data_IF_572355113378
#
_entry.id   IF_572355113378
#
_cell.length_a   1.000
_cell.length_b   1.000
_cell.length_c   1.000
_cell.angle_alpha   90.00
_cell.angle_beta   90.00
_cell.angle_gamma   90.00
#
_symmetry.space_group_name_H-M   'P 1'
#
loop_
_entity.id
_entity.type
_entity.pdbx_description
1 polymer ?
#
# COMPACT_ATOMS: atom_id res chain seq x y z
N UNK A 1 -17.37 7.65 23.60
CA UNK A 1 -16.47 7.68 22.87
C UNK A 1 -16.63 7.51 20.79
N UNK A 2 -15.98 8.63 20.33
CA UNK A 2 -16.30 8.59 19.05
C UNK A 2 -15.60 7.99 18.22
N UNK A 3 -16.68 7.24 17.00
CA UNK A 3 -15.77 5.92 16.61
C UNK A 3 -14.52 6.93 15.78
N UNK A 4 -13.62 6.66 15.72
CA UNK A 4 -12.90 7.02 14.73
C UNK A 4 -12.54 6.12 13.40
N UNK A 5 -12.99 6.44 12.26
CA UNK A 5 -13.13 6.02 11.34
C UNK A 5 -11.69 5.18 10.89
N UNK A 6 -12.22 3.82 10.06
CA UNK A 6 -10.45 3.01 9.69
C UNK A 6 -9.66 4.27 8.37
N UNK A 7 -10.63 5.16 8.09
CA UNK A 7 -10.35 5.97 7.21
C UNK A 7 -9.04 7.31 7.51
N UNK A 8 -8.78 7.29 8.68
CA UNK A 8 -8.08 8.59 9.27
C UNK A 8 -7.24 9.08 8.71
N UNK A 9 -6.13 8.19 7.87
CA UNK A 9 -4.83 8.80 7.03
C UNK A 9 -5.17 8.84 5.78
N UNK A 10 -6.13 8.69 4.69
CA UNK A 10 -6.54 8.64 3.72
C UNK A 10 -6.71 9.88 2.89
N UNK A 11 -5.75 10.95 2.37
CA UNK A 11 -5.85 11.89 1.79
C UNK A 11 -6.47 11.88 0.41
N UNK A 12 -7.25 12.97 0.43
CA UNK A 12 -8.12 13.11 -0.79
C UNK A 12 -7.09 14.25 -2.00
N UNK A 13 -7.27 13.83 -3.40
CA UNK A 13 -6.25 14.15 -4.35
C UNK A 13 -6.42 15.98 -4.31
N UNK A 14 -7.84 16.90 -4.09
CA UNK A 14 -8.34 18.00 -3.84
C UNK A 14 -7.29 18.80 -2.86
N UNK A 15 -6.85 17.64 -1.72
CA UNK A 15 -5.50 18.42 -0.83
C UNK A 15 -4.38 18.41 -1.29
N UNK A 16 -3.80 17.20 -2.40
CA UNK A 16 -2.31 17.89 -2.74
C UNK A 16 -2.13 18.83 -3.20
N UNK A 17 -1.54 20.09 -2.63
CA UNK A 17 -0.61 21.40 -3.30
C UNK A 17 0.43 20.72 -4.11
N UNK A 18 -0.01 20.83 -5.53
CA UNK A 18 1.40 20.38 -6.47
C UNK A 18 2.34 21.33 -6.18
N UNK A 19 2.49 22.27 -5.66
CA UNK A 19 3.45 23.63 -5.50
C UNK A 19 4.63 23.34 -3.95
N UNK A 20 3.75 22.45 -3.45
CA UNK A 20 4.49 22.69 -1.89
C UNK A 20 5.27 21.65 -1.86
N UNK A 21 5.60 21.06 -2.44
CA UNK A 21 6.47 19.22 -2.38
C UNK A 21 7.08 18.70 -3.75
N UNK A 22 8.19 18.52 -3.99
CA UNK A 22 8.52 17.33 -5.20
C UNK A 22 7.52 16.23 -5.09
N UNK A 23 7.50 15.04 -4.36
CA UNK A 23 6.65 14.26 -3.72
C UNK A 23 5.43 14.72 -4.51
N UNK A 24 4.20 15.72 -3.95
CA UNK A 24 3.13 16.20 -4.37
C UNK A 24 3.42 15.90 -5.95
N UNK A 25 3.78 16.46 -7.02
CA UNK A 25 4.32 16.59 -8.33
C UNK A 25 4.24 15.30 -8.65
N UNK A 26 5.11 14.23 -8.41
CA UNK A 26 5.15 13.09 -8.66
C UNK A 26 4.22 12.23 -8.35
N UNK A 27 3.12 12.93 -7.25
CA UNK A 27 1.90 11.74 -7.33
C UNK A 27 0.74 12.29 -8.10
N UNK A 28 0.52 13.30 -8.40
CA UNK A 28 0.33 14.21 -9.34
C UNK A 28 0.44 13.54 -10.68
N UNK A 29 1.61 13.05 -11.04
CA UNK A 29 1.82 13.10 -12.43
C UNK A 29 1.44 11.54 -12.72
N UNK A 30 1.49 10.62 -11.65
CA UNK A 30 1.02 8.98 -11.37
C UNK A 30 -0.36 9.19 -11.49
N UNK A 31 -0.98 10.20 -11.11
CA UNK A 31 -2.55 10.15 -11.01
C UNK A 31 -3.24 10.38 -12.42
N UNK A 32 -1.92 11.52 -13.21
CA UNK A 32 -2.53 12.01 -14.07
C UNK A 32 -2.10 11.10 -15.08
N UNK A 33 -1.02 10.01 -15.32
CA UNK A 33 -0.51 9.26 -16.52
C UNK A 33 -0.78 8.14 -16.18
N UNK A 34 -1.10 7.80 -15.22
CA UNK A 34 -1.47 6.04 -14.46
C UNK A 34 -2.55 5.55 -15.36
N UNK A 35 -2.54 4.39 -15.95
CA UNK A 35 -3.64 3.50 -16.75
C UNK A 35 -4.48 2.91 -15.94
N UNK A 36 -5.11 3.40 -14.75
CA UNK A 36 -6.24 2.64 -13.70
C UNK A 36 -7.12 1.37 -14.37
N UNK A 37 -7.65 1.25 -15.54
CA UNK A 37 -7.97 0.64 -16.82
C UNK A 37 -7.54 -0.86 -16.21
N UNK A 38 -6.13 -0.68 -17.11
CA UNK A 38 -5.32 -1.90 -16.76
C UNK A 38 -4.52 -2.29 -15.37
N UNK A 39 -4.87 -1.27 -14.59
CA UNK A 39 -4.42 -1.76 -13.21
C UNK A 39 -5.60 -2.64 -12.74
N UNK A 40 -6.89 -2.35 -12.79
CA UNK A 40 -8.20 -3.06 -12.60
C UNK A 40 -8.35 -4.35 -13.31
N UNK A 41 -7.81 -4.73 -14.53
CA UNK A 41 -8.04 -5.60 -15.30
C UNK A 41 -7.17 -6.75 -14.31
N UNK A 42 -6.25 -5.86 -14.41
CA UNK A 42 -4.68 -7.27 -13.61
C UNK A 42 -4.91 -7.76 -11.66
N UNK A 43 -6.09 -6.71 -11.37
CA UNK A 43 -6.39 -6.97 -10.14
C UNK A 43 -7.29 -8.00 -10.36
N UNK A 44 -8.37 -7.91 -11.67
CA UNK A 44 -9.41 -8.99 -11.28
C UNK A 44 -8.72 -10.46 -11.93
N UNK A 45 -7.80 -10.22 -12.84
CA UNK A 45 -7.15 -11.67 -13.44
C UNK A 45 -6.34 -12.41 -12.05
N UNK A 46 -5.21 -11.21 -11.39
CA UNK A 46 -4.42 -11.88 -10.68
C UNK A 46 -5.35 -12.79 -9.53
N UNK A 47 -6.64 -12.38 -8.90
CA UNK A 47 -7.05 -12.06 -8.05
C UNK A 47 -8.15 -13.80 -8.72
N UNK A 48 -8.61 -13.66 -9.64
CA UNK A 48 -8.91 -14.79 -9.94
C UNK A 48 -8.39 -16.03 -10.28
N UNK A 49 -7.28 -15.87 -10.79
CA UNK A 49 -6.01 -16.88 -11.23
C UNK A 49 -5.58 -17.61 -9.22
N UNK A 50 -6.11 -16.93 -8.35
CA UNK A 50 -5.59 -16.86 -7.17
C UNK A 50 -6.88 -18.08 -6.21
N UNK A 51 -8.50 -17.24 -6.68
CA UNK A 51 -8.96 -18.03 -6.22
C UNK A 51 -10.48 -18.46 -7.37
N UNK A 52 -10.65 -19.50 -7.50
CA UNK A 52 -11.35 -20.03 -8.87
C UNK A 52 -12.78 -20.24 -8.40
N UNK A 53 -13.20 -19.68 -7.34
CA UNK A 53 -14.60 -19.51 -6.48
C UNK A 53 -14.76 -18.14 -6.49
N UNK A 54 -14.40 -17.28 -7.23
CA UNK A 54 -14.89 -16.06 -7.42
C UNK A 54 -16.15 -16.04 -8.07
N UNK A 55 -17.21 -15.40 -7.97
CA UNK A 55 -18.19 -15.11 -8.78
C UNK A 55 -17.93 -15.08 -10.32
N UNK A 56 -18.80 -15.39 -11.19
CA UNK A 56 -18.48 -14.94 -12.26
C UNK A 56 -19.66 -13.46 -12.74
N UNK A 57 -18.68 -12.22 -12.12
CA UNK A 57 -18.90 -11.05 -12.24
C UNK A 57 -18.66 -9.89 -11.12
N UNK A 58 -17.90 -10.28 -10.11
CA UNK A 58 -17.30 -9.55 -9.62
C UNK A 58 -16.52 -8.74 -10.71
N UNK A 59 -16.43 -7.50 -10.41
CA UNK A 59 -15.81 -6.11 -10.64
C UNK A 59 -14.95 -5.28 -9.88
N UNK A 60 -13.67 -4.96 -10.76
CA UNK A 60 -12.71 -3.87 -9.66
C UNK A 60 -13.16 -2.11 -9.96
N UNK A 61 -12.76 -1.67 -9.07
CA UNK A 61 -12.66 -0.40 -8.82
C UNK A 61 -11.62 0.38 -8.26
N UNK A 62 -10.56 1.03 -8.48
CA UNK A 62 -10.07 2.20 -7.91
C UNK A 62 -10.13 3.50 -7.89
N UNK A 63 -10.18 3.89 -6.98
CA UNK A 63 -11.05 5.14 -6.19
C UNK A 63 -8.94 5.86 -6.51
N UNK A 64 -9.30 6.80 -7.43
CA UNK A 64 -7.74 7.81 -7.68
C UNK A 64 -7.79 8.83 -6.56
N UNK A 65 -9.06 9.18 -6.19
CA UNK A 65 -9.56 10.55 -5.50
C UNK A 65 -9.22 10.24 -4.45
N UNK A 66 -9.06 8.96 -3.71
CA UNK A 66 -8.96 8.67 -1.82
C UNK A 66 -7.41 8.03 -2.20
N UNK A 67 -6.20 8.26 -1.32
CA UNK A 67 -5.00 7.31 -1.63
C UNK A 67 -4.55 8.04 -0.38
N UNK A 68 -3.44 7.37 0.28
CA UNK A 68 -2.50 7.35 1.17
C UNK A 68 -1.15 7.75 0.32
N UNK A 69 0.01 7.79 0.48
CA UNK A 69 1.38 8.08 0.26
C UNK A 69 2.39 8.87 1.38
N UNK A 70 3.20 7.31 1.15
CA UNK A 70 4.87 7.68 1.61
C UNK A 70 6.12 8.14 0.97
N UNK A 71 6.90 8.09 1.16
CA UNK A 71 8.41 8.34 0.64
C UNK A 71 8.46 8.32 -0.63
N UNK A 72 7.90 7.02 -1.02
CA UNK A 72 8.31 6.51 -2.87
C UNK A 72 7.49 5.65 -3.21
N UNK A 73 5.56 6.09 -2.01
CA UNK A 73 4.95 4.96 -2.53
C UNK A 73 3.85 5.94 -2.75
N UNK A 74 2.75 5.83 -3.88
CA UNK A 74 1.58 6.46 -3.88
C UNK A 74 0.51 5.04 -3.32
N UNK A 75 -0.20 4.64 -2.49
CA UNK A 75 -1.23 4.03 -1.65
C UNK A 75 -2.78 4.37 -2.61
N UNK A 76 -2.99 3.03 -3.03
CA UNK A 76 -4.14 3.01 -3.73
C UNK A 76 -5.06 1.88 -3.16
N UNK A 77 -6.42 2.31 -2.68
CA UNK A 77 -7.39 0.89 -2.38
C UNK A 77 -7.77 0.53 -3.84
N UNK A 78 -8.11 -1.13 -4.07
CA UNK A 78 -8.60 -1.44 -5.27
C UNK A 78 -9.61 -2.26 -4.49
N UNK A 79 -10.65 -1.85 -4.62
CA UNK A 79 -12.10 -2.30 -4.18
C UNK A 79 -12.54 -3.44 -4.96
N UNK A 80 -13.47 -4.36 -4.64
CA UNK A 80 -14.04 -5.35 -5.41
C UNK A 80 -15.55 -5.54 -5.22
N UNK A 81 -16.31 -5.95 -6.04
CA UNK A 81 -17.18 -5.38 -5.81
C UNK A 81 -18.33 -6.90 -5.01
N UNK A 82 -17.39 -7.61 -4.18
CA UNK A 82 -17.27 -8.51 -3.24
C UNK A 82 -17.22 -8.24 -1.86
N UNK A 83 -16.93 -6.66 -1.57
CA UNK A 83 -16.30 -6.27 -0.36
C UNK A 83 -15.29 -6.63 0.01
N UNK A 84 -14.49 -7.56 -1.04
CA UNK A 84 -12.50 -7.75 -1.40
C UNK A 84 -11.84 -6.07 -0.89
N UNK A 85 -11.08 -6.11 -0.13
CA UNK A 85 -9.81 -4.77 -1.42
C UNK A 85 -8.52 -5.63 -1.15
N UNK A 86 -7.81 -5.25 -1.81
CA UNK A 86 -6.30 -5.31 -2.13
C UNK A 86 -5.88 -3.58 -2.15
N UNK A 87 -4.63 -3.56 -1.50
CA UNK A 87 -3.68 -2.55 -1.69
C UNK A 87 -2.84 -2.43 -3.05
N UNK A 88 -3.05 -1.41 -3.83
CA UNK A 88 -2.16 -1.13 -5.14
C UNK A 88 -1.20 -0.30 -4.36
N UNK A 89 0.49 -0.52 -4.30
CA UNK A 89 1.54 0.60 -3.77
C UNK A 89 1.97 0.63 -5.49
N UNK A 90 2.12 2.09 -6.00
CA UNK A 90 2.68 2.38 -6.95
C UNK A 90 3.99 2.83 -6.80
N UNK A 91 5.16 2.82 -7.07
CA UNK A 91 6.21 3.92 -6.86
C UNK A 91 6.53 5.09 -7.60
N UNK A 92 6.10 6.23 -7.07
CA UNK A 92 6.25 6.88 -8.00
C UNK A 92 7.81 7.96 -8.53
N UNK A 93 8.48 7.59 -9.50
CA UNK A 93 8.96 7.27 -10.01
C UNK A 93 9.82 8.72 -10.01
N UNK A 94 11.15 8.95 -9.51
CA UNK A 94 12.04 9.94 -10.10
C UNK A 94 11.95 10.45 -11.64
N UNK A 95 12.18 11.82 -11.22
CA UNK A 95 11.88 12.32 -12.69
C UNK A 95 13.62 12.02 -13.16
N UNK A 96 14.82 11.53 -12.90
CA UNK A 96 15.66 10.84 -12.76
C UNK A 96 15.76 9.09 -13.83
N UNK A 97 15.84 8.79 -14.44
CA UNK A 97 15.73 7.54 -15.09
C UNK A 97 17.00 6.93 -14.30
N UNK A 98 18.16 7.77 -14.16
CA UNK A 98 19.65 7.12 -14.26
C UNK A 98 19.18 6.41 -12.72
N UNK A 99 18.49 6.24 -11.78
CA UNK A 99 18.37 5.58 -10.51
C UNK A 99 17.30 4.33 -10.60
N UNK A 100 16.66 4.03 -12.00
CA UNK A 100 15.71 3.17 -12.28
C UNK A 100 16.08 1.86 -11.89
N UNK A 101 17.07 1.28 -12.32
CA UNK A 101 17.26 -0.25 -11.87
C UNK A 101 17.72 -0.31 -10.04
N UNK A 102 18.01 0.72 -9.28
CA UNK A 102 17.99 0.63 -7.68
C UNK A 102 17.00 0.82 -7.37
N UNK A 103 15.56 1.60 -7.99
CA UNK A 103 14.17 1.56 -7.83
C UNK A 103 13.44 0.24 -8.17
N UNK A 104 13.85 -0.59 -8.97
CA UNK A 104 13.49 -1.43 -8.98
C UNK A 104 14.37 -2.88 -8.25
N UNK A 105 15.27 -2.92 -7.94
CA UNK A 105 15.65 -3.67 -7.28
C UNK A 105 15.28 -3.66 -5.52
N UNK A 106 14.71 -2.33 -4.69
CA UNK A 106 14.42 -1.79 -3.44
C UNK A 106 13.13 -2.69 -3.72
N UNK A 107 12.52 -2.43 -4.91
CA UNK A 107 11.28 -3.31 -4.83
C UNK A 107 10.95 -4.37 -4.59
N UNK A 108 11.78 -5.18 -5.78
CA UNK A 108 12.06 -6.27 -5.35
C UNK A 108 12.65 -7.39 -3.86
N UNK A 109 13.54 -6.34 -3.54
CA UNK A 109 14.02 -6.83 -2.26
C UNK A 109 12.91 -6.75 -1.05
N UNK A 110 11.74 -5.59 -1.08
CA UNK A 110 10.81 -5.67 -0.46
C UNK A 110 10.27 -7.02 -0.61
N UNK A 111 9.68 -7.18 -1.91
CA UNK A 111 9.07 -8.64 -1.93
C UNK A 111 9.56 -9.54 -1.58
N UNK A 112 10.67 -9.89 -1.47
CA UNK A 112 11.85 -10.68 -1.55
C UNK A 112 11.46 -11.12 -0.24
N UNK A 113 11.75 -10.30 0.69
CA UNK A 113 11.50 -9.82 2.18
C UNK A 113 10.37 -10.53 2.76
N UNK A 114 9.55 -9.59 1.91
CA UNK A 114 7.56 -10.72 2.46
C UNK A 114 7.47 -11.90 2.43
N UNK A 115 7.84 -12.11 1.15
CA UNK A 115 7.91 -13.59 0.65
C UNK A 115 8.42 -14.58 1.83
N UNK A 116 9.84 -13.91 2.02
CA UNK A 116 10.99 -15.20 2.91
C UNK A 116 10.29 -14.90 4.81
N UNK A 117 9.40 -13.58 5.11
CA UNK A 117 8.84 -13.29 6.47
C UNK A 117 7.62 -14.63 6.44
N UNK A 118 6.71 -14.73 5.32
CA UNK A 118 5.70 -15.23 5.35
C UNK A 118 6.07 -16.59 5.76
N UNK A 119 7.22 -17.34 4.68
CA UNK A 119 7.72 -18.56 4.55
C UNK A 119 8.21 -19.22 5.67
N UNK A 120 8.62 -18.40 6.36
CA UNK A 120 9.48 -19.06 7.47
C UNK A 120 9.24 -18.01 9.13
N UNK A 121 8.02 -17.28 9.49
CA UNK A 121 7.33 -17.13 10.57
C UNK A 121 5.91 -16.80 10.47
N UNK A 122 5.52 -16.62 11.47
CA UNK A 122 3.58 -16.85 11.55
C UNK A 122 3.66 -15.15 11.60
N UNK A 123 4.60 -14.01 11.37
CA UNK A 123 4.33 -12.96 10.80
C UNK A 123 3.56 -12.30 10.31
N UNK A 124 2.30 -11.91 11.01
CA UNK A 124 0.88 -11.41 9.19
C UNK A 124 2.00 -10.30 8.67
N UNK A 125 2.43 -10.61 7.50
CA UNK A 125 2.43 -9.77 6.19
C UNK A 125 1.68 -9.68 5.34
N UNK A 126 1.50 -8.24 4.26
CA UNK A 126 1.00 -8.54 3.05
C UNK A 126 0.77 -9.85 2.33
N UNK A 127 0.24 -9.97 1.58
CA UNK A 127 0.56 -11.16 0.71
C UNK A 127 0.20 -10.59 -0.83
N UNK A 128 1.35 -10.58 -1.27
CA UNK A 128 1.94 -10.39 -3.11
C UNK A 128 0.89 -10.89 -3.74
N UNK A 129 0.18 -10.53 -4.69
CA UNK A 129 -0.98 -10.77 -5.79
C UNK A 129 0.19 -10.80 -6.71
N UNK A 130 0.17 -9.49 -7.40
CA UNK A 130 1.15 -9.54 -8.66
C UNK A 130 2.13 -8.27 -8.54
N UNK A 131 2.93 -7.98 -9.61
CA UNK A 131 3.87 -6.93 -8.93
C UNK A 131 4.57 -7.22 -10.71
N UNK A 132 4.78 -5.61 -11.17
CA UNK A 132 5.80 -5.04 -12.06
C UNK A 132 6.65 -4.23 -11.83
N UNK A 133 7.74 -4.11 -12.43
CA UNK A 133 8.86 -3.44 -11.72
C UNK A 133 9.36 -2.49 -13.10
N UNK A 134 8.62 -2.50 -14.36
CA UNK A 134 9.04 -1.96 -15.43
C UNK A 134 8.90 -0.90 -15.37
N UNK A 135 9.28 0.15 -15.90
CA UNK A 135 8.37 1.48 -16.34
C UNK A 135 7.88 1.40 -17.91
N UNK A 136 7.87 0.43 -18.83
CA UNK A 136 7.44 0.17 -20.12
C UNK A 136 5.96 -0.82 -20.04
N UNK A 137 5.88 -1.37 -18.60
CA UNK A 137 4.11 -1.83 -18.47
C UNK A 137 3.02 -1.00 -18.86
N UNK A 138 2.43 -1.62 -18.92
CA UNK A 138 1.16 -0.63 -19.43
C UNK A 138 0.46 -0.05 -18.58
N UNK A 139 0.18 -0.06 -17.21
CA UNK A 139 -0.21 0.87 -16.01
C UNK A 139 1.12 2.31 -16.05
N UNK A 140 1.60 2.15 -16.67
CA UNK A 140 3.06 3.15 -16.96
C UNK A 140 3.72 3.69 -15.28
N UNK A 141 3.64 2.84 -14.76
CA UNK A 141 4.54 2.59 -13.73
C UNK A 141 4.87 1.53 -12.93
N UNK A 142 6.15 1.37 -11.90
CA UNK A 142 6.19 0.41 -11.50
C UNK A 142 5.24 0.02 -9.76
N UNK A 143 4.87 -0.82 -9.44
CA UNK A 143 3.63 -1.29 -8.38
C UNK A 143 3.41 -2.75 -8.20
N UNK A 144 3.45 -2.72 -7.03
CA UNK A 144 2.83 -4.23 -6.13
C UNK A 144 1.36 -4.37 -6.24
N UNK A 145 0.72 -4.98 -6.29
CA UNK A 145 -0.98 -5.71 -5.36
C UNK A 145 -0.19 -6.21 -4.69
N UNK A 146 -0.88 -6.14 -3.49
CA UNK A 146 -0.66 -7.29 -2.12
C UNK A 146 -2.01 -6.96 -1.34
N UNK A 147 -2.56 -8.05 -0.73
CA UNK A 147 -3.74 -8.01 0.14
C UNK A 147 -3.42 -6.90 1.18
N UNK A 148 -4.92 -6.25 1.28
CA UNK A 148 -4.92 -5.38 2.60
C UNK A 148 -5.03 -5.95 3.82
N UNK A 149 -4.01 -5.54 4.88
CA UNK A 149 -4.07 -6.10 6.05
C UNK A 149 -5.19 -5.27 7.11
N UNK A 150 -5.78 -5.97 7.82
CA UNK A 150 -7.08 -5.18 8.48
C UNK A 150 -6.61 -5.00 9.74
N UNK A 151 -6.37 -3.58 10.06
CA UNK A 151 -5.46 -2.88 10.87
C UNK A 151 -5.73 -2.07 11.45
N UNK A 152 -5.52 -1.31 12.62
CA UNK A 152 -5.47 0.33 12.99
C UNK A 152 -4.58 1.03 13.43
N UNK A 153 -4.63 1.98 12.16
CA UNK A 153 -3.09 2.56 12.57
C UNK A 153 -3.29 3.68 13.97
N UNK A 154 -2.33 3.30 15.23
CA UNK A 154 -2.17 3.76 16.14
C UNK A 154 -1.91 5.20 16.27
N UNK A 155 -2.48 5.93 17.61
CA UNK A 155 -2.54 7.08 17.46
C UNK A 155 -0.87 7.70 18.24
N UNK A 156 -0.61 8.73 17.36
CA UNK A 156 1.24 8.80 17.53
C UNK A 156 1.90 9.46 18.99
N UNK A 157 0.48 8.76 20.11
CA UNK A 157 0.78 9.28 21.34
C UNK A 157 1.85 8.04 21.47
N UNK A 158 3.04 8.50 21.36
CA UNK A 158 4.47 7.36 22.39
C UNK A 158 3.72 7.88 23.57
N UNK A 159 3.57 6.31 24.04
CA UNK A 159 3.25 5.89 25.58
C UNK A 159 3.94 6.68 26.65
N UNK A 160 3.65 7.21 27.47
CA UNK A 160 4.72 8.58 28.60
C UNK A 160 4.95 7.19 29.42
N UNK A 161 4.28 6.30 29.44
CA UNK A 161 4.49 5.45 30.71
C UNK A 161 4.60 4.19 30.55
N UNK A 162 5.37 3.59 31.48
CA UNK A 162 5.61 1.74 30.92
C UNK A 162 4.38 1.67 32.06
N UNK A 163 3.57 0.10 31.67
CA UNK A 163 2.63 -0.07 32.60
C UNK A 163 3.75 -0.71 34.01
N UNK A 164 2.75 -0.54 34.99
CA UNK A 164 3.27 -1.03 36.34
C UNK A 164 3.52 -2.81 36.18
N UNK A 165 2.96 -3.20 35.51
CA UNK A 165 3.04 -4.83 35.26
C UNK A 165 4.88 -5.23 34.66
N UNK A 166 4.87 -4.20 33.60
CA UNK A 166 6.23 -4.18 32.61
C UNK A 166 7.54 -3.95 33.47
N UNK A 167 6.99 -3.00 34.98
CA UNK A 167 8.47 -2.88 35.34
C UNK A 167 8.72 -4.13 36.45
N UNK A 168 10.61 -3.79 36.41
CA UNK A 168 11.31 -5.18 36.84
C UNK A 168 10.55 -4.98 38.37
N UNK A 169 10.33 -5.94 39.04
CA UNK A 169 10.14 -6.47 41.04
C UNK A 169 10.78 -5.70 41.76
N UNK A 170 12.25 -5.09 41.27
CA UNK A 170 13.44 -4.54 42.56
C UNK A 170 12.08 -2.73 42.19
N UNK A 171 11.76 -2.37 41.46
CA UNK A 171 10.74 -1.20 41.64
C UNK A 171 9.86 -1.25 42.33
N UNK A 172 9.27 -2.29 43.10
CA UNK A 172 7.36 -2.38 43.74
C UNK A 172 7.44 -2.40 45.16
N UNK A 173 8.68 -1.62 45.38
CA UNK A 173 8.53 -1.82 47.11
C UNK A 173 9.34 -0.77 47.71
N UNK A 174 8.80 0.10 48.18
CA UNK A 174 8.55 0.94 49.69
C UNK A 174 7.56 1.76 50.01
#
# INVERSE_FOLDING_TARGET
>A
MPNTSPNANWVTSDSLDAGANKIHGQIQAVLAAANFEYLQEVALLSRKARDKSIATGVTCTIDSKTFTYGMNNLVLKVGFSDDVDLIARVHHVPVDLSHAREHAMDMLSEIATMKTLKSRTTIPVPEVFVFDTSLSNEFGFPYVLMERLKGRVLDSTIASEVPAECLPRELQGS
#
